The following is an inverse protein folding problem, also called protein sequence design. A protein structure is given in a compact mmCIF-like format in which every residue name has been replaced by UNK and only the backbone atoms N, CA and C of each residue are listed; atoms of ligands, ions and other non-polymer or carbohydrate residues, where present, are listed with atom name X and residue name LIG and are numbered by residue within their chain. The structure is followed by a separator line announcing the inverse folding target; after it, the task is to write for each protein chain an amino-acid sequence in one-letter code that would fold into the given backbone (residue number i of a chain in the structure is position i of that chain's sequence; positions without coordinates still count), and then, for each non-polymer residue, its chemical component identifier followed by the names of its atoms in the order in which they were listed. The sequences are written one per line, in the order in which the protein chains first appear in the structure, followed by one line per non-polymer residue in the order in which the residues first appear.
data_IF_555467669869
#
_entry.id   IF_555467669869
#
_cell.length_a   1.000
_cell.length_b   1.000
_cell.length_c   1.000
_cell.angle_alpha   90.00
_cell.angle_beta   90.00
_cell.angle_gamma   90.00
#
_symmetry.space_group_name_H-M   'P 1'
#
loop_
_entity.id
_entity.type
_entity.pdbx_description
1 polymer ?
#
# COMPACT_ATOMS: atom_id res chain seq x y z
N UNK A 1 17.49 -20.06 6.53
CA UNK A 1 18.56 -19.54 6.48
C UNK A 1 19.46 -20.41 7.15
N UNK A 2 20.25 -21.47 6.33
CA UNK A 2 21.21 -21.96 7.24
C UNK A 2 22.59 -22.21 6.38
N UNK A 3 22.76 -21.13 5.54
CA UNK A 3 24.41 -20.80 5.20
C UNK A 3 24.80 -19.06 4.86
N UNK A 4 25.16 -18.46 5.11
CA UNK A 4 26.05 -16.97 4.84
C UNK A 4 25.66 -16.92 3.55
N UNK A 5 25.78 -17.38 2.72
CA UNK A 5 25.09 -17.29 1.26
C UNK A 5 23.50 -17.20 1.04
N UNK A 6 23.01 -17.96 1.72
CA UNK A 6 21.29 -18.21 1.73
C UNK A 6 21.05 -16.71 2.44
N UNK A 7 21.95 -15.95 3.70
CA UNK A 7 21.29 -14.98 3.86
C UNK A 7 21.59 -13.69 2.85
N UNK A 8 22.84 -13.84 2.44
CA UNK A 8 23.03 -12.64 1.52
C UNK A 8 22.33 -12.51 0.14
N UNK A 9 21.83 -14.11 -0.51
CA UNK A 9 20.78 -13.71 -0.85
C UNK A 9 19.54 -13.10 -1.35
N UNK A 10 19.29 -13.56 0.75
CA UNK A 10 18.05 -13.22 0.61
C UNK A 10 18.01 -11.81 1.01
N UNK A 11 19.27 -10.82 1.46
CA UNK A 11 19.19 -9.97 1.56
C UNK A 11 19.30 -8.58 0.25
N UNK A 12 19.77 -9.55 -0.36
CA UNK A 12 20.02 -8.67 -1.97
C UNK A 12 18.39 -8.46 -2.51
N UNK A 13 17.91 -9.84 -2.19
CA UNK A 13 16.34 -9.73 -2.60
C UNK A 13 15.85 -8.93 -2.27
N UNK A 14 16.02 -8.68 -0.94
CA UNK A 14 14.73 -7.51 -0.04
C UNK A 14 15.88 -6.12 0.10
N UNK A 15 16.22 -5.96 -0.73
CA UNK A 15 17.46 -4.64 -0.95
C UNK A 15 17.63 -3.89 -0.02
N UNK A 16 18.43 -5.02 0.98
CA UNK A 16 19.65 -4.49 2.05
C UNK A 16 20.86 -3.76 1.63
N UNK A 17 21.07 -2.95 2.11
CA UNK A 17 20.98 -2.23 3.47
C UNK A 17 19.69 -1.21 3.71
N UNK A 18 19.89 -0.67 2.61
CA UNK A 18 17.81 -0.13 2.43
C UNK A 18 17.10 -0.29 2.95
N UNK A 19 16.48 -1.43 3.24
CA UNK A 19 15.67 -1.97 4.07
C UNK A 19 16.17 -2.90 5.24
N UNK A 20 15.62 -2.40 6.51
CA UNK A 20 16.53 -2.97 7.68
C UNK A 20 15.97 -4.74 8.14
N UNK A 21 16.72 -5.45 8.58
CA UNK A 21 16.70 -6.89 8.43
C UNK A 21 16.13 -7.18 10.06
N UNK A 22 15.59 -8.28 10.31
CA UNK A 22 15.34 -9.18 11.63
C UNK A 22 16.03 -10.53 11.39
N UNK A 23 16.40 -10.96 12.59
CA UNK A 23 16.95 -12.33 12.70
C UNK A 23 16.36 -12.93 13.89
N UNK A 24 15.86 -13.75 14.38
CA UNK A 24 15.61 -14.64 14.84
C UNK A 24 15.37 -16.22 14.80
N UNK A 25 15.33 -17.08 15.86
CA UNK A 25 15.39 -18.45 15.96
C UNK A 25 14.34 -18.83 14.89
N UNK A 26 13.42 -18.30 14.76
CA UNK A 26 12.16 -19.15 14.27
C UNK A 26 10.86 -18.24 14.11
N UNK A 27 9.93 -18.41 12.87
CA UNK A 27 8.44 -17.35 12.76
C UNK A 27 8.04 -16.84 13.75
N UNK A 28 7.76 -18.16 14.88
CA UNK A 28 6.35 -18.18 15.64
C UNK A 28 7.14 -18.00 17.33
N UNK A 29 8.77 -17.89 17.40
CA UNK A 29 9.47 -17.53 18.58
C UNK A 29 9.62 -16.01 18.93
N UNK A 30 9.40 -15.14 19.87
CA UNK A 30 9.45 -14.24 20.22
C UNK A 30 10.66 -14.22 21.18
N UNK A 31 11.48 -14.68 20.82
CA UNK A 31 12.97 -14.05 21.71
C UNK A 31 14.07 -15.93 20.98
N UNK A 32 15.54 -15.35 20.79
CA UNK A 32 16.12 -13.87 20.94
C UNK A 32 15.41 -13.24 18.92
N UNK A 33 14.94 -12.41 19.51
CA UNK A 33 14.50 -10.96 18.05
C UNK A 33 15.81 -9.98 17.80
N UNK A 34 16.39 -9.87 16.85
CA UNK A 34 17.30 -9.06 16.86
C UNK A 34 16.71 -8.27 15.34
N UNK A 35 16.57 -7.12 15.63
CA UNK A 35 15.75 -5.75 14.69
C UNK A 35 16.55 -4.83 14.76
N UNK A 36 16.28 -4.03 13.38
CA UNK A 36 17.22 -3.01 13.13
C UNK A 36 18.63 -3.33 12.32
N UNK A 37 18.62 -4.36 11.66
CA UNK A 37 20.09 -4.24 11.18
C UNK A 37 19.84 -3.97 9.94
N UNK A 38 21.07 -2.56 9.64
CA UNK A 38 21.08 -1.79 8.38
C UNK A 38 22.49 -1.69 7.90
N UNK A 39 23.53 -2.85 8.58
CA UNK A 39 24.85 -2.70 8.39
C UNK A 39 25.37 -4.38 7.89
N UNK A 40 26.06 -4.36 7.16
CA UNK A 40 26.56 -5.85 6.77
C UNK A 40 27.45 -6.49 7.82
N UNK A 41 28.15 -6.14 8.27
CA UNK A 41 29.01 -6.44 9.11
C UNK A 41 28.14 -7.06 10.05
N UNK A 42 27.57 -6.22 10.78
CA UNK A 42 26.25 -6.40 11.92
C UNK A 42 25.93 -7.80 11.09
N UNK A 43 24.99 -7.91 10.44
CA UNK A 43 24.23 -8.94 10.13
C UNK A 43 24.80 -9.80 9.86
N UNK A 44 26.31 -10.02 9.52
CA UNK A 44 26.82 -11.54 9.62
C UNK A 44 26.92 -11.45 10.59
N UNK A 45 27.82 -10.89 11.56
CA UNK A 45 28.06 -11.03 13.06
C UNK A 45 26.88 -11.32 13.97
N UNK A 46 26.13 -11.34 13.29
CA UNK A 46 24.40 -11.18 14.07
C UNK A 46 23.93 -13.04 13.71
N UNK A 47 23.94 -12.94 12.60
CA UNK A 47 24.23 -14.47 11.86
C UNK A 47 25.11 -15.42 12.42
N UNK A 48 26.41 -15.35 12.42
CA UNK A 48 26.86 -16.36 12.67
C UNK A 48 26.96 -16.37 14.51
N UNK A 49 26.47 -15.71 15.08
CA UNK A 49 26.00 -15.55 16.52
C UNK A 49 24.91 -16.62 17.24
N UNK A 50 24.17 -16.39 15.61
CA UNK A 50 22.73 -17.19 15.91
C UNK A 50 23.30 -18.67 15.82
N UNK A 51 24.04 -19.04 14.41
CA UNK A 51 24.06 -20.64 14.26
C UNK A 51 25.23 -21.21 15.33
N UNK A 52 25.50 -20.29 16.32
CA UNK A 52 26.60 -21.01 17.06
C UNK A 52 25.99 -22.17 17.97
N UNK A 53 24.75 -22.01 17.97
CA UNK A 53 23.26 -22.43 19.22
C UNK A 53 22.33 -23.02 18.20
N UNK A 54 21.92 -22.38 17.16
CA UNK A 54 20.39 -23.05 16.05
C UNK A 54 20.98 -23.46 14.90
N UNK A 55 20.34 -24.41 14.37
CA UNK A 55 20.71 -25.09 12.92
C UNK A 55 19.93 -24.53 11.54
N UNK A 56 19.45 -23.33 12.36
CA UNK A 56 18.85 -22.38 11.35
C UNK A 56 18.48 -21.04 11.66
N UNK A 57 18.73 -20.06 10.92
CA UNK A 57 17.95 -18.69 11.35
C UNK A 57 16.85 -17.87 10.58
N UNK A 58 15.74 -17.48 10.91
CA UNK A 58 14.47 -17.09 10.45
C UNK A 58 15.03 -15.46 10.38
N UNK A 59 14.97 -15.04 8.60
CA UNK A 59 15.14 -14.04 8.42
C UNK A 59 13.77 -12.64 7.69
N UNK A 60 13.64 -11.81 8.36
CA UNK A 60 12.39 -10.85 7.49
C UNK A 60 12.85 -9.77 7.59
N UNK A 61 12.03 -8.56 6.28
CA UNK A 61 12.65 -7.82 6.31
C UNK A 61 11.99 -6.45 7.98
N UNK A 62 12.47 -5.61 7.87
CA UNK A 62 11.99 -4.85 9.09
C UNK A 62 11.41 -4.28 8.58
N UNK A 63 9.91 -4.23 9.30
CA UNK A 63 8.50 -3.70 8.53
C UNK A 63 8.42 -2.17 9.27
N UNK A 64 9.24 -1.76 10.27
CA UNK A 64 9.29 -0.46 11.00
C UNK A 64 9.53 0.71 10.01
N UNK A 65 8.75 1.63 10.07
CA UNK A 65 8.69 2.50 9.13
C UNK A 65 9.98 3.06 8.76
N UNK A 66 11.14 3.56 9.78
CA UNK A 66 12.33 3.92 9.88
C UNK A 66 13.22 2.80 9.42
N UNK A 67 13.63 1.72 8.90
CA UNK A 67 13.71 0.84 8.65
C UNK A 67 13.78 0.46 7.10
N UNK A 68 12.27 0.71 6.45
CA UNK A 68 11.58 0.45 5.56
C UNK A 68 11.56 1.67 4.51
N UNK A 69 11.86 2.16 3.61
CA UNK A 69 11.62 3.91 2.82
C UNK A 69 10.53 3.46 2.05
N UNK A 70 10.36 1.72 1.44
CA UNK A 70 9.11 1.81 0.19
C UNK A 70 8.14 1.75 1.07
N UNK A 71 8.03 1.32 2.69
CA UNK A 71 7.00 1.96 3.73
C UNK A 71 6.76 3.11 4.15
N UNK A 72 7.94 3.63 4.00
CA UNK A 72 7.69 5.48 4.31
C UNK A 72 7.39 5.74 2.89
N UNK A 73 7.55 5.50 1.94
CA UNK A 73 7.14 6.55 0.86
C UNK A 73 5.01 6.06 0.66
N UNK A 74 4.60 4.83 1.29
CA UNK A 74 3.29 4.51 1.18
C UNK A 74 2.80 5.64 1.99
N UNK A 75 3.22 5.43 3.44
CA UNK A 75 2.48 6.39 4.88
C UNK A 75 2.56 8.05 4.39
N UNK A 76 3.80 8.29 3.49
CA UNK A 76 3.91 10.12 3.17
C UNK A 76 2.66 10.35 2.35
N UNK A 77 2.19 9.07 1.44
CA UNK A 77 1.32 8.90 -0.09
C UNK A 77 -0.23 9.37 1.19
N UNK A 78 -0.33 8.11 1.42
CA UNK A 78 -1.21 8.39 2.14
C UNK A 78 -1.65 9.58 3.62
N UNK A 79 -0.28 10.07 4.47
CA UNK A 79 -0.65 11.27 5.08
C UNK A 79 -0.77 12.43 4.17
N UNK A 80 -0.54 12.32 2.91
CA UNK A 80 -0.93 13.70 1.98
C UNK A 80 -2.33 13.31 1.88
N UNK A 81 -2.52 12.42 1.53
CA UNK A 81 -4.24 12.24 0.88
C UNK A 81 -5.00 12.53 1.89
N UNK A 82 -4.69 11.93 3.52
CA UNK A 82 -5.33 12.13 4.64
C UNK A 82 -5.57 13.92 4.65
N UNK A 83 -4.08 14.67 4.71
CA UNK A 83 -4.07 16.31 4.38
C UNK A 83 -5.16 17.04 3.73
N UNK A 84 -4.52 16.75 2.39
CA UNK A 84 -5.96 17.26 1.05
C UNK A 84 -7.27 16.94 1.67
N UNK A 85 -7.97 15.91 2.15
CA UNK A 85 -8.97 15.53 2.58
C UNK A 85 -9.37 16.23 3.79
N UNK A 86 -8.76 16.62 4.57
CA UNK A 86 -9.29 17.07 5.74
C UNK A 86 -9.01 18.56 5.38
N UNK A 87 -8.23 19.38 4.04
CA UNK A 87 -8.22 20.59 3.86
C UNK A 87 -9.51 20.75 2.98
N UNK A 88 -10.31 19.95 2.48
CA UNK A 88 -11.03 20.06 1.28
C UNK A 88 -12.83 20.13 2.18
N UNK A 89 -12.95 21.85 2.03
CA UNK A 89 -14.24 22.32 2.66
C UNK A 89 -15.30 22.05 1.91
N UNK A 90 -16.45 22.05 2.65
CA UNK A 90 -17.73 21.93 1.85
C UNK A 90 -18.40 23.24 1.25
N UNK A 91 -18.13 23.65 -0.13
CA UNK A 91 -18.65 24.64 -0.75
C UNK A 91 -20.13 25.74 -0.18
N UNK A 92 -20.82 24.58 0.67
CA UNK A 92 -22.02 25.62 1.52
C UNK A 92 -21.52 25.73 2.43
N UNK A 93 -20.77 25.21 3.54
CA UNK A 93 -20.93 25.06 4.99
C UNK A 93 -19.65 25.19 5.45
N UNK A 94 -18.48 25.46 4.85
CA UNK A 94 -17.08 25.38 4.51
C UNK A 94 -16.33 24.61 5.74
N UNK A 95 -17.14 23.09 6.26
CA UNK A 95 -16.71 22.81 7.43
C UNK A 95 -15.80 21.50 6.21
N UNK A 96 -14.51 21.38 6.97
CA UNK A 96 -13.72 20.00 6.52
C UNK A 96 -13.98 18.88 6.22
N UNK A 97 -13.58 18.22 5.57
CA UNK A 97 -13.79 17.00 4.86
C UNK A 97 -14.97 16.20 3.90
N UNK A 98 -15.14 17.57 2.98
CA UNK A 98 -15.97 17.06 1.87
C UNK A 98 -15.31 16.33 0.98
N UNK A 99 -15.85 15.57 0.73
CA UNK A 99 -15.10 14.32 0.03
C UNK A 99 -15.95 13.28 -0.83
N UNK A 100 -15.24 12.21 -1.68
CA UNK A 100 -16.07 11.35 -2.06
C UNK A 100 -17.28 10.44 -0.81
N UNK A 101 -18.08 10.34 -1.37
CA UNK A 101 -19.25 9.44 -0.49
C UNK A 101 -19.85 8.20 -1.14
N UNK A 102 -19.41 9.10 -2.63
CA UNK A 102 -20.09 7.29 -3.56
C UNK A 102 -19.43 7.20 -4.58
N UNK A 103 -19.33 5.95 -5.19
CA UNK A 103 -19.13 5.71 -6.53
C UNK A 103 -20.11 5.29 -7.53
N UNK A 104 -20.63 5.93 -8.51
CA UNK A 104 -21.68 5.63 -9.25
C UNK A 104 -20.74 4.95 -10.61
N UNK A 105 -21.37 3.74 -11.02
CA UNK A 105 -20.86 2.88 -11.59
C UNK A 105 -22.02 3.32 -12.74
N UNK A 106 -21.43 2.74 -14.18
CA UNK A 106 -22.39 2.52 -15.63
C UNK A 106 -21.87 3.50 -16.97
N UNK A 107 -20.52 3.64 -16.77
CA UNK A 107 -20.14 4.12 -17.61
C UNK A 107 -20.06 3.57 -19.14
N UNK A 108 -20.67 3.98 -20.18
CA UNK A 108 -21.30 3.18 -21.22
C UNK A 108 -20.30 2.95 -21.93
N UNK A 109 -20.44 0.98 -22.25
CA UNK A 109 -19.14 1.12 -23.40
C UNK A 109 -19.25 1.32 -24.60
N UNK A 110 -18.26 1.91 -25.15
CA UNK A 110 -17.80 2.24 -26.47
C UNK A 110 -18.36 1.14 -27.46
N UNK A 111 -18.75 0.12 -27.79
CA UNK A 111 -19.31 -0.88 -28.74
C UNK A 111 -20.96 -0.93 -28.72
N UNK A 112 -21.48 -1.58 -27.46
CA UNK A 112 -22.89 -1.67 -27.44
C UNK A 112 -23.83 -0.95 -26.80
N UNK A 113 -22.85 0.30 -26.54
CA UNK A 113 -23.82 1.70 -25.51
C UNK A 113 -24.03 1.20 -24.22
N UNK A 114 -24.63 0.05 -23.65
CA UNK A 114 -24.58 -1.00 -22.05
C UNK A 114 -24.07 -0.30 -21.20
N UNK A 115 -24.70 -0.26 -19.91
CA UNK A 115 -23.63 0.47 -18.65
C UNK A 115 -22.19 -0.79 -18.35
N UNK A 116 -21.56 -0.30 -17.86
CA UNK A 116 -20.22 -1.20 -17.48
C UNK A 116 -20.33 -0.73 -16.08
N UNK A 117 -19.50 -1.98 -15.51
CA UNK A 117 -19.09 -1.39 -13.85
C UNK A 117 -17.84 -1.02 -13.46
N UNK A 118 -17.68 0.16 -14.93
CA UNK A 118 -16.79 1.11 -14.34
C UNK A 118 -17.53 2.56 -14.43
N UNK A 119 -16.61 3.09 -13.75
CA UNK A 119 -17.08 4.91 -13.28
C UNK A 119 -17.65 5.46 -13.70
N UNK A 120 -18.82 6.08 -13.37
CA UNK A 120 -19.96 7.22 -14.42
C UNK A 120 -19.31 8.67 -13.56
N UNK A 121 -19.49 8.14 -12.34
CA UNK A 121 -19.74 9.93 -11.43
C UNK A 121 -18.91 9.21 -10.11
N UNK A 122 -18.63 10.82 -9.45
CA UNK A 122 -18.01 10.72 -8.04
C UNK A 122 -19.30 11.59 -7.43
N UNK A 123 -19.74 11.04 -6.80
CA UNK A 123 -20.85 11.81 -5.67
C UNK A 123 -20.36 12.28 -4.28
N UNK A 124 -20.02 13.55 -4.08
CA UNK A 124 -19.03 13.90 -2.99
C UNK A 124 -20.26 14.64 -2.01
N UNK A 125 -20.09 14.15 -1.18
CA UNK A 125 -21.52 14.65 0.33
C UNK A 125 -20.74 15.30 1.44
N UNK A 126 -21.68 16.52 2.25
CA UNK A 126 -21.02 17.17 3.64
C UNK A 126 -21.85 16.12 4.50
N UNK A 127 -21.27 15.71 5.27
CA UNK A 127 -21.59 15.41 6.87
C UNK A 127 -22.47 16.12 7.74
N UNK A 128 -22.14 17.09 7.61
CA UNK A 128 -22.74 18.44 8.34
C UNK A 128 -23.98 18.86 7.96
N UNK A 129 -24.19 19.50 6.21
CA UNK A 129 -25.14 20.02 5.46
C UNK A 129 -25.53 19.68 5.04
N UNK A 130 -25.73 18.08 4.67
CA UNK A 130 -26.12 17.42 3.79
C UNK A 130 -25.88 17.94 2.16
N UNK A 131 -24.95 18.69 1.90
CA UNK A 131 -24.71 19.10 0.56
C UNK A 131 -24.12 18.03 -0.59
N UNK A 132 -24.71 17.70 -1.63
CA UNK A 132 -23.79 16.83 -2.48
C UNK A 132 -23.63 17.58 -3.28
N UNK A 133 -22.48 17.15 -4.36
CA UNK A 133 -21.92 17.70 -5.51
C UNK A 133 -21.72 16.09 -6.70
N UNK A 134 -22.07 16.26 -7.66
CA UNK A 134 -21.92 15.10 -8.59
C UNK A 134 -20.68 15.51 -9.24
N UNK A 135 -20.09 14.85 -9.75
CA UNK A 135 -18.65 14.88 -10.66
C UNK A 135 -19.10 13.55 -11.82
N UNK A 136 -19.54 14.40 -12.99
CA UNK A 136 -19.25 13.15 -14.15
C UNK A 136 -18.12 13.16 -14.71
N UNK A 137 -17.50 11.64 -15.16
CA UNK A 137 -16.36 11.38 -15.63
C UNK A 137 -14.80 11.54 -14.77
N UNK A 138 -14.70 11.38 -13.85
CA UNK A 138 -13.89 11.78 -12.74
C UNK A 138 -12.67 11.47 -13.62
N UNK A 139 -12.52 10.44 -14.07
CA UNK A 139 -11.09 9.55 -15.11
C UNK A 139 -11.40 10.35 -15.96
N UNK A 140 -11.66 11.37 -16.92
CA UNK A 140 -11.60 11.94 -17.82
C UNK A 140 -11.82 10.67 -19.37
N UNK A 141 -12.44 9.64 -18.93
CA UNK A 141 -12.89 8.51 -19.96
C UNK A 141 -15.12 8.71 -19.75
N UNK A 142 -15.13 9.07 -21.12
CA UNK A 142 -16.96 9.08 -21.30
C UNK A 142 -17.17 7.62 -21.80
N UNK A 143 -16.21 6.86 -21.90
CA UNK A 143 -16.67 5.75 -22.88
C UNK A 143 -16.15 4.05 -21.84
N UNK A 144 -16.61 3.10 -22.00
CA UNK A 144 -15.24 2.21 -21.50
C UNK A 144 -15.00 1.36 -23.13
N UNK A 145 -14.02 0.63 -22.87
CA UNK A 145 -13.41 -0.82 -23.90
C UNK A 145 -14.66 -2.16 -23.34
N UNK A 146 -14.80 -2.32 -24.48
CA UNK A 146 -15.43 -3.65 -24.57
C UNK A 146 -15.22 -4.79 -23.62
N UNK A 147 -13.81 -4.57 -23.84
CA UNK A 147 -13.36 -5.54 -22.87
C UNK A 147 -13.74 -5.83 -21.44
N UNK A 148 -13.80 -4.54 -21.15
CA UNK A 148 -14.59 -4.38 -19.56
C UNK A 148 -16.56 -4.52 -19.63
N UNK A 149 -16.97 -4.52 -20.73
CA UNK A 149 -18.55 -5.01 -20.77
C UNK A 149 -18.86 -6.32 -20.84
N UNK A 150 -19.77 -6.59 -19.62
CA UNK A 150 -19.98 -7.70 -19.41
C UNK A 150 -21.11 -8.13 -20.30
N UNK A 151 -21.76 -7.49 -21.92
CA UNK A 151 -22.43 -7.89 -22.18
C UNK A 151 -21.58 -8.27 -23.93
N UNK A 152 -20.90 -7.63 -24.22
CA UNK A 152 -19.68 -7.63 -25.13
C UNK A 152 -18.37 -8.83 -24.95
N UNK A 153 -18.31 -9.10 -23.86
CA UNK A 153 -16.76 -9.85 -23.29
C UNK A 153 -17.60 -10.34 -22.21
N UNK A 154 -18.69 -11.36 -21.78
CA UNK A 154 -19.37 -12.08 -20.68
C UNK A 154 -18.40 -13.01 -20.13
#
# INVERSE_FOLDING_TARGET
IKTETDLLDFAELVKFPSHGLILRESKTNTTPIIKGITDISQLKKTFKKLMNTLDSVYAETDMRAMFNPSRMAVIEKATKNLIAKVNSCCPRCTIPGFGVAEVKKGLKCSWCGLPTNSTLSFIYSCQKCNFTKENMYPHKKRTEDPMYCDYCNP
#
